data_IF_873277168473
#
_entry.id   IF_873277168473
#
_cell.length_a   1.000
_cell.length_b   1.000
_cell.length_c   1.000
_cell.angle_alpha   90.00
_cell.angle_beta   90.00
_cell.angle_gamma   90.00
#
_symmetry.space_group_name_H-M   'P 1'
#
loop_
_entity.id
_entity.type
_entity.pdbx_description
1 polymer ?
#
# COMPACT_ATOMS: atom_id res chain seq x y z
N UNK A 1 -15.29 8.09 -6.87
CA UNK A 1 -14.92 7.61 -5.75
C UNK A 1 -14.22 8.86 -4.54
N UNK A 2 -14.13 8.81 -3.12
CA UNK A 2 -13.69 10.23 -2.40
C UNK A 2 -13.38 9.34 -1.17
N UNK A 3 -13.49 8.00 -1.10
CA UNK A 3 -12.87 7.36 0.32
C UNK A 3 -12.41 6.19 0.02
N UNK A 4 -11.15 5.73 0.95
CA UNK A 4 -10.60 4.13 0.43
C UNK A 4 -11.10 3.19 1.01
N UNK A 5 -11.39 2.01 0.24
CA UNK A 5 -12.20 0.79 0.45
C UNK A 5 -11.82 0.09 2.00
N UNK A 6 -10.50 0.14 2.29
CA UNK A 6 -10.33 -0.79 2.73
C UNK A 6 -10.31 -0.84 4.77
N UNK A 7 -11.07 0.24 5.05
CA UNK A 7 -11.43 0.48 6.39
C UNK A 7 -12.49 -0.15 6.20
N UNK A 8 -12.13 -1.10 7.35
CA UNK A 8 -13.79 -2.55 7.86
C UNK A 8 -13.40 -2.11 9.56
N UNK A 9 -14.76 -2.76 9.91
CA UNK A 9 -14.74 -3.16 11.45
C UNK A 9 -13.61 -3.77 11.63
N UNK A 10 -13.08 -4.08 12.93
CA UNK A 10 -12.40 -4.95 12.89
C UNK A 10 -12.13 -5.02 15.14
N UNK A 11 -11.83 -6.34 15.16
CA UNK A 11 -11.75 -7.02 16.50
C UNK A 11 -10.67 -7.86 16.58
N UNK A 12 -10.02 -7.90 17.79
CA UNK A 12 -8.97 -9.24 18.08
C UNK A 12 -9.57 -10.57 17.51
N UNK A 13 -11.22 -10.65 18.58
CA UNK A 13 -12.08 -12.15 18.69
C UNK A 13 -12.06 -12.11 17.14
N UNK A 14 -12.08 -11.46 16.12
CA UNK A 14 -13.14 -11.60 15.01
C UNK A 14 -11.58 -12.20 13.93
N UNK A 15 -10.36 -11.28 14.03
CA UNK A 15 -9.19 -11.59 13.49
C UNK A 15 -8.53 -12.89 13.58
N UNK A 16 -9.08 -13.14 15.34
CA UNK A 16 -8.35 -14.38 15.62
C UNK A 16 -8.63 -15.68 14.88
N UNK A 17 -10.09 -15.66 14.43
CA UNK A 17 -10.85 -16.63 13.65
C UNK A 17 -10.90 -17.04 12.35
N UNK A 18 -9.86 -15.98 11.35
CA UNK A 18 -9.50 -16.19 10.01
C UNK A 18 -8.09 -17.04 9.65
N UNK A 19 -8.50 -17.70 8.90
CA UNK A 19 -7.89 -18.67 8.57
C UNK A 19 -6.37 -18.28 7.51
N UNK A 20 -5.00 -18.62 8.10
CA UNK A 20 -3.72 -18.58 7.29
C UNK A 20 -4.16 -18.27 5.89
N UNK A 21 -3.36 -17.66 5.16
CA UNK A 21 -3.27 -17.68 3.76
C UNK A 21 -2.80 -18.56 2.90
N UNK A 22 -1.47 -19.10 4.15
CA UNK A 22 -0.85 -20.68 3.73
C UNK A 22 -1.09 -21.03 4.51
N UNK A 23 -1.14 -23.11 4.55
CA UNK A 23 -1.62 -23.89 5.46
C UNK A 23 -0.14 -23.82 5.90
N UNK A 24 -0.58 -24.02 7.67
CA UNK A 24 0.39 -23.88 8.48
C UNK A 24 1.32 -22.36 9.00
N UNK A 25 0.85 -21.71 8.34
CA UNK A 25 1.50 -20.16 8.43
C UNK A 25 0.55 -19.37 9.35
N UNK A 26 1.47 -18.02 9.65
CA UNK A 26 0.52 -17.50 10.77
C UNK A 26 -0.19 -15.80 9.96
N UNK A 27 0.33 -15.97 8.79
CA UNK A 27 -0.78 -14.62 7.96
C UNK A 27 -1.93 -14.85 7.25
N UNK A 28 -2.82 -14.19 7.68
CA UNK A 28 -4.17 -14.17 7.43
C UNK A 28 -4.68 -12.92 6.36
N UNK A 29 -6.09 -13.09 6.13
CA UNK A 29 -6.45 -12.02 5.01
C UNK A 29 -6.83 -10.05 6.66
N UNK A 30 -6.34 -10.89 7.51
CA UNK A 30 -6.58 -9.89 8.57
C UNK A 30 -5.45 -8.99 8.66
N UNK A 31 -4.29 -9.72 8.37
CA UNK A 31 -2.71 -9.20 8.79
C UNK A 31 -1.94 -9.17 7.54
N UNK A 32 -2.53 -9.11 6.23
CA UNK A 32 -1.57 -8.68 4.88
C UNK A 32 -2.41 -7.78 4.57
N UNK A 33 -1.64 -6.91 3.45
CA UNK A 33 -2.18 -5.92 2.83
C UNK A 33 -3.48 -6.37 1.60
N UNK A 34 -4.43 -5.42 1.34
CA UNK A 34 -5.10 -5.68 0.57
C UNK A 34 -4.68 -5.47 -0.42
N UNK A 35 -5.39 -6.08 -2.02
CA UNK A 35 -5.03 -6.27 -3.26
C UNK A 35 -5.92 -4.72 -3.48
N UNK A 36 -5.35 -3.93 -3.66
CA UNK A 36 -5.88 -2.31 -4.25
C UNK A 36 -5.43 -2.04 -5.30
N UNK A 37 -6.92 -1.52 -6.16
CA UNK A 37 -6.49 -0.46 -7.38
C UNK A 37 -6.70 0.81 -6.87
N UNK A 38 -5.74 1.87 -7.45
CA UNK A 38 -5.28 3.44 -7.32
C UNK A 38 -4.42 3.98 -7.96
N UNK A 39 -4.33 5.25 -8.29
CA UNK A 39 -3.22 5.74 -8.81
C UNK A 39 -2.86 6.93 -7.74
N UNK A 40 -1.85 7.50 -7.75
CA UNK A 40 -1.33 8.83 -7.50
C UNK A 40 -0.01 9.42 -8.64
N UNK A 41 -0.30 11.23 -8.02
CA UNK A 41 0.82 11.80 -8.65
C UNK A 41 1.55 12.73 -7.63
N UNK A 42 3.04 13.30 -7.64
CA UNK A 42 3.44 13.84 -7.24
C UNK A 42 4.40 14.59 -8.26
N UNK A 43 4.31 15.88 -7.63
CA UNK A 43 5.28 17.07 -8.74
C UNK A 43 5.86 17.78 -7.82
N UNK A 44 7.67 17.62 -8.38
CA UNK A 44 8.97 17.98 -7.74
C UNK A 44 9.20 18.90 -9.09
N UNK A 45 10.02 20.02 -8.14
CA UNK A 45 10.45 20.76 -9.12
C UNK A 45 11.42 21.27 -7.91
N UNK A 46 12.38 22.06 -8.73
CA UNK A 46 13.47 22.96 -7.97
C UNK A 46 12.91 24.33 -7.18
N UNK A 47 12.99 24.64 -5.82
CA UNK A 47 12.82 25.99 -4.93
C UNK A 47 12.71 26.84 -6.00
N UNK A 48 13.77 27.35 -6.46
CA UNK A 48 14.08 28.51 -7.45
C UNK A 48 12.70 28.49 -8.39
N UNK A 49 11.95 27.43 -9.36
CA UNK A 49 11.08 27.55 -10.32
C UNK A 49 9.54 27.92 -9.58
N UNK A 50 9.78 26.96 -8.56
CA UNK A 50 8.33 27.05 -7.58
C UNK A 50 8.16 28.36 -7.28
N UNK A 51 8.88 29.23 -6.61
CA UNK A 51 9.14 30.51 -6.04
C UNK A 51 8.66 31.92 -7.02
N UNK A 52 9.36 31.30 -8.42
CA UNK A 52 9.28 31.95 -10.07
C UNK A 52 7.61 31.80 -9.97
N UNK A 53 7.27 30.04 -10.11
CA UNK A 53 5.60 29.99 -10.18
C UNK A 53 4.50 30.75 -9.65
N UNK A 54 4.54 31.03 -8.02
CA UNK A 54 4.19 31.34 -6.83
C UNK A 54 3.92 29.98 -6.35
N UNK A 55 4.13 29.02 -6.50
CA UNK A 55 3.78 27.78 -6.10
C UNK A 55 4.62 27.70 -4.62
N UNK A 56 3.42 27.60 -3.51
CA UNK A 56 3.94 27.17 -2.37
C UNK A 56 4.81 25.65 -2.14
N UNK A 57 5.83 25.31 -2.00
CA UNK A 57 5.98 24.12 -1.93
C UNK A 57 5.54 23.34 -0.06
N UNK A 58 5.20 22.52 -0.31
CA UNK A 58 4.89 22.34 1.42
C UNK A 58 5.49 22.10 2.27
N UNK A 59 6.47 21.03 1.89
CA UNK A 59 8.01 20.57 2.59
C UNK A 59 9.11 19.97 1.68
N UNK A 60 10.55 20.78 1.59
CA UNK A 60 11.75 20.21 0.93
C UNK A 60 11.87 18.74 1.33
N UNK A 61 12.27 18.03 0.28
CA UNK A 61 12.63 16.15 0.17
C UNK A 61 13.78 15.88 1.03
N UNK A 62 13.81 15.31 2.13
CA UNK A 62 14.76 14.55 2.39
C UNK A 62 15.58 13.81 1.51
N UNK A 63 16.75 13.54 1.96
CA UNK A 63 17.53 12.12 1.06
C UNK A 63 17.02 10.63 1.17
N UNK A 64 16.49 10.25 0.32
CA UNK A 64 16.51 9.20 0.67
C UNK A 64 17.45 8.06 0.00
N UNK A 65 17.49 6.80 0.67
CA UNK A 65 18.51 6.02 0.96
C UNK A 65 17.68 4.47 0.38
N UNK A 66 18.49 3.85 -0.56
CA UNK A 66 17.75 2.43 -0.56
C UNK A 66 19.27 1.77 -0.02
N UNK A 67 18.59 0.86 0.74
CA UNK A 67 19.58 -0.45 1.56
C UNK A 67 20.06 -1.95 1.33
N UNK A 68 19.09 -2.07 0.49
CA UNK A 68 19.04 -3.56 -0.26
C UNK A 68 18.23 -4.11 -1.19
N UNK A 69 17.76 -5.01 -1.64
CA UNK A 69 16.80 -5.64 -2.54
C UNK A 69 15.56 -5.33 -1.97
N UNK A 70 14.45 -4.61 -2.29
CA UNK A 70 13.41 -4.46 -2.06
C UNK A 70 12.28 -5.31 -3.06
N UNK A 71 12.20 -6.61 -2.51
CA UNK A 71 11.12 -7.13 -3.42
C UNK A 71 9.93 -6.67 -3.04
N UNK A 72 9.51 -5.60 -4.09
CA UNK A 72 7.96 -5.23 -4.05
C UNK A 72 7.40 -6.33 -5.06
N UNK A 73 6.78 -6.94 -4.83
CA UNK A 73 5.89 -7.68 -5.44
C UNK A 73 4.36 -7.34 -5.09
N UNK A 74 3.40 -6.38 -5.34
CA UNK A 74 2.81 -6.38 -5.28
C UNK A 74 1.61 -7.17 -6.46
N UNK A 75 2.11 -8.50 -6.71
CA UNK A 75 1.24 -8.98 -7.92
C UNK A 75 1.52 -10.66 -7.53
N UNK A 76 0.51 -11.26 -6.52
CA UNK A 76 0.39 -12.80 -6.71
C UNK A 76 -1.21 -13.09 -5.83
N UNK A 77 -1.81 -12.47 -5.76
CA UNK A 77 -3.09 -13.68 -5.20
C UNK A 77 -4.41 -13.63 -6.15
N UNK A 78 -4.14 -13.19 -7.35
CA UNK A 78 -5.22 -13.83 -8.56
C UNK A 78 -5.47 -15.11 -9.28
N UNK A 79 -3.80 -15.64 -8.85
CA UNK A 79 -3.47 -16.81 -9.38
C UNK A 79 -4.17 -17.93 -8.23
N UNK A 80 -4.23 -17.75 -7.30
CA UNK A 80 -4.82 -18.86 -6.47
C UNK A 80 -6.60 -19.07 -6.11
N UNK A 81 -7.37 -17.84 -6.33
CA UNK A 81 -8.45 -18.10 -5.88
C UNK A 81 -8.95 -18.64 -7.47
N UNK A 82 -8.74 -18.56 -8.73
CA UNK A 82 -9.06 -19.19 -9.90
C UNK A 82 -8.80 -20.15 -10.34
N UNK A 83 -8.13 -21.07 -9.21
CA UNK A 83 -7.87 -22.48 -9.46
C UNK A 83 -8.72 -23.31 -8.69
N UNK A 84 -9.88 -22.70 -8.12
CA UNK A 84 -11.53 -22.96 -7.77
C UNK A 84 -12.62 -22.94 -8.10
N UNK A 85 -12.41 -22.75 -9.64
CA UNK A 85 -14.02 -22.26 -10.64
C UNK A 85 -13.69 -23.04 -11.57
#
# INVERSE_FOLDING_TARGET
MKRDQGLRETSPESLAKLAPVIEGDLHTAGTSSQISDGASAVLWMDSEIADRRELSPEQGFPTIRWLGPILITCLMVRSMQLRKC
#
